data_IF_366969670631
#
_entry.id   IF_366969670631
#
_cell.length_a   1.000
_cell.length_b   1.000
_cell.length_c   1.000
_cell.angle_alpha   90.00
_cell.angle_beta   90.00
_cell.angle_gamma   90.00
#
_symmetry.space_group_name_H-M   'P 1'
#
loop_
_entity.id
_entity.type
_entity.pdbx_description
1 polymer ?
#
# COMPACT_ATOMS: atom_id res chain seq x y z
N UNK A 1 -17.43 3.91 -27.36
CA UNK A 1 -17.84 4.90 -25.97
C UNK A 1 -17.46 6.01 -26.58
N UNK A 2 -17.90 7.11 -25.32
CA UNK A 2 -17.25 8.47 -25.93
C UNK A 2 -15.99 8.41 -25.16
N UNK A 3 -15.31 9.78 -25.40
CA UNK A 3 -14.23 10.17 -25.55
C UNK A 3 -13.80 10.04 -23.35
N UNK A 4 -15.13 10.58 -22.57
CA UNK A 4 -15.39 10.68 -21.72
C UNK A 4 -15.14 9.43 -21.23
N UNK A 5 -15.79 8.52 -21.38
CA UNK A 5 -16.45 7.54 -20.86
C UNK A 5 -15.10 6.49 -21.09
N UNK A 6 -13.99 6.88 -22.34
CA UNK A 6 -12.65 5.95 -22.10
C UNK A 6 -11.52 6.53 -21.19
N UNK A 7 -12.03 7.99 -21.22
CA UNK A 7 -10.91 8.39 -20.14
C UNK A 7 -11.32 8.08 -18.92
N UNK A 8 -12.91 7.58 -18.25
CA UNK A 8 -12.85 7.27 -16.94
C UNK A 8 -12.60 5.83 -16.62
N UNK A 9 -12.73 4.67 -17.64
CA UNK A 9 -12.02 3.70 -17.71
C UNK A 9 -10.50 3.28 -17.62
N UNK A 10 -9.89 4.41 -19.02
CA UNK A 10 -8.08 4.66 -18.76
C UNK A 10 -8.20 5.05 -17.39
N UNK A 11 -8.40 5.94 -17.03
CA UNK A 11 -8.03 6.56 -15.20
C UNK A 11 -8.31 5.20 -13.99
N UNK A 12 -9.16 4.26 -14.20
CA UNK A 12 -9.44 3.06 -13.36
C UNK A 12 -8.54 2.32 -13.42
N UNK A 13 -8.04 1.89 -15.10
CA UNK A 13 -6.99 0.53 -15.19
C UNK A 13 -6.08 1.18 -15.04
N UNK A 14 -5.69 2.08 -17.11
CA UNK A 14 -4.37 2.29 -17.20
C UNK A 14 -3.57 2.96 -16.40
N UNK A 15 -3.84 3.77 -16.08
CA UNK A 15 -3.68 4.93 -14.70
C UNK A 15 -3.32 4.24 -13.80
N UNK A 16 -4.22 3.24 -12.94
CA UNK A 16 -3.80 2.49 -11.59
C UNK A 16 -2.71 1.67 -12.08
N UNK A 17 -2.60 1.14 -13.32
CA UNK A 17 -1.00 0.08 -13.37
C UNK A 17 -0.14 0.76 -13.54
N UNK A 18 0.23 1.80 -14.45
CA UNK A 18 1.18 2.70 -14.33
C UNK A 18 1.50 2.90 -12.85
N UNK A 19 0.82 3.08 -12.27
CA UNK A 19 0.75 4.06 -11.03
C UNK A 19 1.63 2.93 -9.88
N UNK A 20 1.22 1.99 -9.94
CA UNK A 20 1.73 0.61 -9.25
C UNK A 20 2.74 0.17 -9.69
N UNK A 21 3.25 0.41 -11.27
CA UNK A 21 4.61 -0.43 -11.48
C UNK A 21 5.23 0.33 -11.10
N UNK A 22 4.98 1.86 -11.16
CA UNK A 22 6.14 3.15 -11.02
C UNK A 22 6.59 3.24 -9.19
N UNK A 23 5.20 2.60 -8.45
CA UNK A 23 5.06 2.35 -7.36
C UNK A 23 6.23 1.41 -6.53
N UNK A 24 5.84 0.13 -7.34
CA UNK A 24 6.94 -0.67 -7.22
C UNK A 24 7.97 -0.73 -7.33
N UNK A 25 8.80 -0.02 -8.94
CA UNK A 25 10.01 0.65 -8.87
C UNK A 25 10.50 1.00 -8.10
N UNK A 26 9.74 2.46 -8.04
CA UNK A 26 10.58 3.33 -6.56
C UNK A 26 10.64 2.39 -5.10
N UNK A 27 9.81 1.35 -4.65
CA UNK A 27 10.26 0.73 -3.51
C UNK A 27 11.33 -0.53 -3.99
N UNK A 28 12.14 -0.56 -5.28
CA UNK A 28 12.81 -1.02 -5.38
C UNK A 28 12.66 -2.73 -5.25
N UNK A 29 11.61 -2.98 -6.10
CA UNK A 29 11.22 -4.53 -6.13
C UNK A 29 12.66 -5.28 -6.45
N UNK A 30 13.38 -6.44 -6.03
CA UNK A 30 14.11 -7.39 -6.83
C UNK A 30 13.80 -8.65 -6.43
N UNK A 31 14.15 -9.56 -7.51
CA UNK A 31 13.83 -10.95 -7.91
C UNK A 31 14.89 -11.67 -6.94
N UNK A 32 13.84 -12.56 -6.06
CA UNK A 32 14.70 -13.61 -5.12
C UNK A 32 14.82 -15.60 -5.60
N UNK A 33 15.21 -16.12 -5.29
CA UNK A 33 15.58 -17.44 -5.08
C UNK A 33 13.83 -18.15 -4.65
N UNK A 34 13.45 -17.65 -4.20
CA UNK A 34 11.95 -17.62 -3.65
C UNK A 34 10.83 -17.56 -4.05
N UNK A 35 10.42 -16.69 -5.41
CA UNK A 35 9.65 -15.78 -6.01
C UNK A 35 8.49 -16.59 -5.88
N UNK A 36 7.16 -16.58 -6.16
CA UNK A 36 6.04 -16.67 -5.77
C UNK A 36 5.26 -16.09 -7.47
N UNK A 37 4.72 -17.12 -7.98
CA UNK A 37 4.25 -16.75 -9.35
C UNK A 37 3.58 -15.51 -9.73
N UNK A 38 2.89 -15.06 -8.36
CA UNK A 38 2.50 -13.59 -8.04
C UNK A 38 3.46 -12.55 -8.01
N UNK A 39 4.34 -12.71 -7.42
CA UNK A 39 5.14 -11.79 -7.37
C UNK A 39 5.92 -11.36 -8.67
N UNK A 40 6.51 -12.73 -9.35
CA UNK A 40 7.17 -12.72 -10.48
C UNK A 40 5.55 -11.85 -11.57
N UNK A 41 4.77 -11.96 -11.16
CA UNK A 41 3.72 -10.55 -12.05
C UNK A 41 4.08 -9.18 -11.97
N UNK A 42 4.40 -8.95 -10.45
CA UNK A 42 4.64 -8.14 -10.33
C UNK A 42 6.12 -7.28 -10.79
N UNK A 43 6.98 -8.08 -10.86
CA UNK A 43 8.52 -8.04 -11.54
C UNK A 43 7.73 -7.85 -13.10
N UNK A 44 6.82 -8.39 -13.72
CA UNK A 44 6.70 -8.10 -14.97
C UNK A 44 5.77 -7.09 -15.40
N UNK A 45 5.28 -6.39 -14.12
CA UNK A 45 4.17 -5.23 -13.95
C UNK A 45 5.55 -4.04 -14.57
N UNK A 46 6.72 -4.24 -12.99
CA UNK A 46 7.78 -3.29 -13.39
C UNK A 46 8.07 -3.23 -14.36
N UNK A 47 8.73 -4.49 -15.07
CA UNK A 47 9.27 -3.86 -16.15
C UNK A 47 8.34 -3.52 -17.20
N UNK A 48 7.60 -3.83 -17.70
CA UNK A 48 6.66 -3.24 -18.57
C UNK A 48 6.11 -1.63 -18.79
N UNK A 49 5.89 -1.61 -17.30
CA UNK A 49 5.97 0.31 -16.67
C UNK A 49 6.84 1.01 -16.98
N UNK A 50 7.85 0.29 -16.74
CA UNK A 50 9.16 1.28 -16.45
C UNK A 50 9.60 1.30 -18.25
N UNK A 51 9.29 1.22 -18.93
CA UNK A 51 9.55 0.93 -20.68
C UNK A 51 8.89 2.56 -20.75
N UNK A 52 8.07 2.99 -20.41
CA UNK A 52 7.51 4.04 -20.27
C UNK A 52 7.84 5.92 -19.91
N UNK A 53 7.85 6.59 -20.58
CA UNK A 53 9.33 7.91 -20.20
C UNK A 53 7.72 8.49 -18.95
N UNK A 54 8.38 9.06 -18.12
CA UNK A 54 8.06 10.08 -17.45
C UNK A 54 6.76 10.99 -17.75
N UNK A 55 7.72 11.07 -19.14
CA UNK A 55 6.33 12.40 -19.46
C UNK A 55 5.38 11.89 -19.83
N UNK A 56 5.00 10.83 -20.49
CA UNK A 56 4.21 9.97 -21.09
C UNK A 56 3.16 9.62 -20.08
N UNK A 57 3.33 9.33 -18.91
CA UNK A 57 2.68 9.14 -17.29
C UNK A 57 2.25 10.41 -17.14
N UNK A 58 2.82 11.53 -17.11
CA UNK A 58 2.44 12.73 -16.80
C UNK A 58 1.06 13.38 -18.22
N UNK A 59 1.58 12.94 -18.92
CA UNK A 59 0.49 12.89 -20.07
C UNK A 59 -0.83 12.22 -20.00
N UNK A 60 -0.62 11.10 -19.25
CA UNK A 60 -2.10 10.22 -18.48
C UNK A 60 -2.66 10.74 -17.52
N UNK A 61 -1.75 12.10 -16.64
CA UNK A 61 -2.29 12.62 -15.75
C UNK A 61 -3.18 14.07 -15.95
N UNK A 62 -2.21 14.79 -16.83
CA UNK A 62 -2.93 15.88 -17.18
C UNK A 62 -3.86 16.68 -17.77
N UNK A 63 -5.05 16.12 -17.74
CA UNK A 63 -6.42 16.04 -18.80
C UNK A 63 -7.45 15.31 -17.74
N UNK A 64 -7.15 14.58 -17.01
CA UNK A 64 -8.35 13.52 -16.53
C UNK A 64 -8.55 13.85 -14.81
N UNK A 65 -9.75 14.27 -14.57
CA UNK A 65 -9.83 14.49 -13.16
C UNK A 65 -10.36 13.52 -12.48
N UNK A 66 -10.38 12.25 -13.06
CA UNK A 66 -11.01 11.23 -12.40
C UNK A 66 -9.08 10.40 -11.90
N UNK A 67 -7.96 10.70 -12.76
CA UNK A 67 -6.97 10.59 -12.54
C UNK A 67 -6.65 10.47 -10.62
N UNK A 68 -7.13 11.94 -10.35
CA UNK A 68 -7.08 12.22 -9.13
C UNK A 68 -7.37 11.73 -8.18
N UNK A 69 -8.95 11.12 -7.91
CA UNK A 69 -9.67 10.25 -7.80
C UNK A 69 -9.20 8.72 -7.32
N UNK A 70 -8.34 8.30 -8.45
CA UNK A 70 -7.59 7.14 -8.20
C UNK A 70 -6.32 7.21 -7.27
N UNK A 71 -5.65 8.67 -7.51
CA UNK A 71 -4.32 8.35 -6.22
C UNK A 71 -5.10 8.69 -5.18
N UNK A 72 -6.13 9.69 -4.58
CA UNK A 72 -6.65 9.52 -2.92
C UNK A 72 -6.90 7.97 -3.04
N UNK A 73 -8.13 7.46 -3.62
CA UNK A 73 -8.30 6.21 -3.75
C UNK A 73 -7.10 4.89 -3.30
N UNK A 74 -6.00 5.03 -3.68
CA UNK A 74 -5.19 4.20 -3.63
C UNK A 74 -4.41 4.55 -2.07
N UNK A 75 -4.31 5.80 -2.15
CA UNK A 75 -3.84 6.23 -0.75
C UNK A 75 -4.36 5.56 0.52
N UNK A 76 -5.48 6.16 0.26
CA UNK A 76 -6.54 5.80 1.48
C UNK A 76 -6.95 4.18 1.57
N UNK A 77 -7.34 3.31 0.51
CA UNK A 77 -7.08 2.03 0.57
C UNK A 77 -5.27 1.14 1.65
N UNK A 78 -4.16 1.91 1.45
CA UNK A 78 -2.91 1.73 1.38
C UNK A 78 -3.37 1.71 3.19
N UNK A 79 -3.68 3.31 3.38
CA UNK A 79 -3.34 3.48 4.57
C UNK A 79 -4.55 2.96 5.60
N UNK A 80 -5.56 2.59 5.00
CA UNK A 80 -6.84 1.60 5.99
C UNK A 80 -6.28 -0.06 5.89
N UNK A 81 -5.98 -0.51 4.81
CA UNK A 81 -4.87 -1.63 5.36
C UNK A 81 -3.58 -1.64 6.42
N UNK A 82 -2.91 -0.85 6.31
CA UNK A 82 -1.64 -0.78 7.55
C UNK A 82 -2.21 -0.31 8.61
N UNK A 83 -3.87 0.58 8.80
CA UNK A 83 -4.57 0.63 9.81
C UNK A 83 -4.97 -0.75 10.72
N UNK A 84 -5.29 -1.60 9.86
CA UNK A 84 -6.28 -3.10 10.22
C UNK A 84 -4.70 -4.08 10.51
N UNK A 85 -4.06 -3.65 9.75
CA UNK A 85 -2.58 -4.67 10.51
C UNK A 85 -2.19 -4.29 11.65
N UNK A 86 -1.64 -3.11 11.68
CA UNK A 86 -1.26 -2.65 13.04
C UNK A 86 -2.32 -2.82 13.97
N UNK A 87 -3.90 -2.57 14.02
CA UNK A 87 -4.43 -3.15 14.94
C UNK A 87 -4.34 -4.26 15.51
N UNK A 88 -4.54 -5.42 14.73
CA UNK A 88 -3.94 -6.67 14.72
C UNK A 88 -2.93 -7.07 15.59
N UNK A 89 -2.34 -6.26 15.21
CA UNK A 89 -1.04 -6.76 16.21
C UNK A 89 -0.94 -6.23 17.25
N UNK A 90 -1.31 -4.90 17.51
CA UNK A 90 -1.36 -4.44 18.92
C UNK A 90 -2.50 -5.31 19.75
N UNK A 91 -3.57 -5.74 19.47
CA UNK A 91 -4.05 -6.92 19.67
C UNK A 91 -3.62 -8.30 20.10
N UNK A 92 -2.48 -8.40 19.30
CA UNK A 92 -1.82 -9.55 19.61
C UNK A 92 -0.96 -9.39 20.86
N UNK A 93 -0.22 -8.02 21.08
CA UNK A 93 0.38 -7.58 21.90
C UNK A 93 -0.38 -7.78 23.07
N UNK A 94 -1.15 -6.66 23.22
CA UNK A 94 -2.31 -6.75 24.30
C UNK A 94 -2.75 -8.21 24.87
N UNK A 95 -2.71 -9.23 23.87
CA UNK A 95 -3.43 -10.45 24.74
C UNK A 95 -2.49 -10.95 24.99
N UNK A 96 -1.05 -11.21 24.62
CA UNK A 96 0.01 -11.47 25.17
C UNK A 96 0.59 -11.10 26.51
N UNK A 97 0.47 -9.46 26.52
CA UNK A 97 0.88 -9.14 27.78
C UNK A 97 -0.25 -9.13 28.81
N UNK A 98 -1.21 -9.20 28.62
CA UNK A 98 -2.92 -9.65 29.62
C UNK A 98 -2.03 -11.10 29.71
N UNK A 99 -2.37 -12.04 29.39
CA UNK A 99 -1.95 -13.27 29.68
C UNK A 99 -0.78 -13.91 30.02
N UNK A 100 0.38 -13.20 29.63
CA UNK A 100 1.96 -12.74 30.30
C UNK A 100 1.50 -12.30 31.41
N UNK A 101 0.88 -11.23 32.06
CA UNK A 101 0.61 -10.75 33.27
C UNK A 101 -0.37 -11.72 34.09
N UNK A 102 -1.12 -12.54 33.31
CA UNK A 102 -1.87 -13.01 34.61
C UNK A 102 -0.98 -14.40 34.84
N UNK A 103 0.59 -14.42 34.69
CA UNK A 103 1.02 -15.26 35.25
C UNK A 103 1.95 -14.46 36.13
N UNK A 104 2.18 -12.86 35.93
CA UNK A 104 3.38 -12.45 36.65
C UNK A 104 2.89 -11.35 37.38
N UNK A 105 1.09 -11.18 37.64
CA UNK A 105 0.78 -10.26 38.63
C UNK A 105 0.42 -11.04 39.63
N UNK A 106 1.12 -11.27 39.99
CA UNK A 106 1.77 -10.43 41.84
C UNK A 106 2.18 -9.46 41.72
N UNK A 107 1.67 -8.40 41.81
CA UNK A 107 2.62 -6.59 42.47
C UNK A 107 3.06 -5.91 40.80
N UNK A 108 2.28 -5.19 40.62
CA UNK A 108 2.69 -3.65 40.41
C UNK A 108 3.78 -2.76 39.18
N UNK A 109 2.90 -2.48 37.49
CA UNK A 109 2.71 -1.32 38.05
C UNK A 109 2.27 -0.74 36.44
N UNK A 110 1.08 -0.56 35.88
CA UNK A 110 1.16 0.01 34.54
C UNK A 110 0.95 1.16 34.76
N UNK A 111 1.84 2.45 34.18
CA UNK A 111 1.98 3.28 33.43
C UNK A 111 3.63 3.67 32.89
N UNK A 112 3.36 3.22 31.47
CA UNK A 112 4.81 3.63 30.43
C UNK A 112 4.75 3.30 29.04
N UNK A 113 3.46 2.96 28.47
CA UNK A 113 3.77 1.72 27.15
C UNK A 113 2.89 2.93 25.94
N UNK A 114 2.22 4.12 26.35
CA UNK A 114 1.50 4.86 25.41
C UNK A 114 1.77 5.89 24.48
N UNK A 115 3.13 6.55 25.09
CA UNK A 115 3.79 7.86 24.36
C UNK A 115 4.77 7.88 23.69
N UNK A 116 4.94 6.60 22.99
CA UNK A 116 7.10 6.13 22.32
C UNK A 116 5.98 6.42 20.95
N UNK A 117 4.87 5.84 20.17
CA UNK A 117 4.50 5.78 18.61
C UNK A 117 3.81 6.86 17.98
N UNK A 118 3.16 7.92 18.85
CA UNK A 118 2.50 9.09 17.98
C UNK A 118 3.17 10.11 17.31
N UNK A 119 3.92 9.94 16.37
CA UNK A 119 4.64 10.79 15.30
C UNK A 119 4.05 10.73 14.45
#
# INVERSE_FOLDING_TARGET
MSCSEHGRFAAGSQFVTHTMGRVLEKFGLESSPINTRGYETLLSLVRNTGGDSFDLYCGLFMYNKSVMEQIERLDMAFEALKKELFRRLQYEVCRRQLYGNYMNISEETETKVLLEYSY
#
